data_IF_010181418206
#
_entry.id   IF_010181418206
#
_cell.length_a   1.000
_cell.length_b   1.000
_cell.length_c   1.000
_cell.angle_alpha   90.00
_cell.angle_beta   90.00
_cell.angle_gamma   90.00
#
_symmetry.space_group_name_H-M   'P 1'
#
loop_
_entity.id
_entity.type
_entity.pdbx_description
1 polymer ?
#
# COMPACT_ATOMS: atom_id res chain seq x y z
N UNK A 1 15.35 -4.84 7.88
CA UNK A 1 14.43 -3.66 6.98
C UNK A 1 13.29 -3.93 6.10
N UNK A 2 13.90 -4.74 4.61
CA UNK A 2 13.03 -5.59 4.63
C UNK A 2 12.27 -6.91 5.27
N UNK A 3 13.53 -7.17 5.85
CA UNK A 3 13.23 -8.16 6.71
C UNK A 3 12.30 -7.58 7.99
N UNK A 4 12.01 -6.21 8.36
CA UNK A 4 10.89 -6.33 9.18
C UNK A 4 9.22 -6.43 9.14
N UNK A 5 8.77 -5.67 7.94
CA UNK A 5 7.35 -6.15 7.38
C UNK A 5 7.82 -7.98 7.01
N UNK A 6 8.92 -8.26 6.48
CA UNK A 6 8.82 -9.53 6.53
C UNK A 6 8.81 -10.93 7.04
N UNK A 7 8.72 -10.21 8.21
CA UNK A 7 9.38 -11.13 9.83
C UNK A 7 7.62 -11.40 10.15
N UNK A 8 6.80 -10.80 9.84
CA UNK A 8 5.54 -10.99 10.27
C UNK A 8 4.68 -11.59 9.33
N UNK A 9 4.88 -11.53 7.88
CA UNK A 9 4.45 -11.94 6.54
C UNK A 9 3.66 -13.70 6.80
N UNK A 10 4.72 -14.40 7.35
CA UNK A 10 4.16 -15.61 7.68
C UNK A 10 2.75 -15.66 8.64
N UNK A 11 3.31 -15.24 9.90
CA UNK A 11 2.27 -15.49 11.06
C UNK A 11 0.98 -14.95 10.88
N UNK A 12 1.15 -13.35 11.04
CA UNK A 12 -0.09 -12.58 10.52
C UNK A 12 -0.98 -12.14 9.30
N UNK A 13 -0.43 -12.61 8.26
CA UNK A 13 -1.27 -12.98 7.07
C UNK A 13 -1.11 -14.15 6.29
N UNK A 14 -0.24 -14.90 6.10
CA UNK A 14 0.03 -16.04 5.51
C UNK A 14 -0.87 -17.01 6.22
N UNK A 15 -0.45 -17.34 7.32
CA UNK A 15 -1.34 -18.59 7.83
C UNK A 15 -2.26 -18.38 8.84
N UNK A 16 -2.79 -17.25 8.71
CA UNK A 16 -4.34 -16.80 8.95
C UNK A 16 -5.17 -17.39 7.92
N UNK A 17 -4.54 -16.32 6.41
CA UNK A 17 -5.48 -16.63 4.88
C UNK A 17 -5.43 -17.66 4.91
N UNK A 18 -4.44 -18.60 4.92
CA UNK A 18 -4.21 -19.93 4.25
C UNK A 18 -5.91 -21.66 5.58
N UNK A 19 -5.83 -20.94 6.71
CA UNK A 19 -6.66 -21.01 7.48
C UNK A 19 -8.50 -20.89 7.25
N UNK A 20 -8.68 -19.65 7.00
CA UNK A 20 -9.55 -19.10 7.08
C UNK A 20 -10.27 -19.70 5.42
N UNK A 21 -9.28 -20.09 4.51
CA UNK A 21 -9.27 -20.49 3.17
C UNK A 21 -9.69 -21.48 2.81
N UNK A 22 -9.22 -23.09 4.24
CA UNK A 22 -9.20 -23.82 3.82
C UNK A 22 -7.91 -24.84 2.99
N UNK A 23 -7.07 -24.19 2.92
CA UNK A 23 -5.59 -24.23 1.95
C UNK A 23 -5.07 -24.82 3.04
N UNK A 24 -4.42 -26.70 2.92
CA UNK A 24 -3.76 -27.29 3.68
C UNK A 24 -2.57 -28.00 2.90
N UNK A 25 -1.88 -27.58 3.51
CA UNK A 25 -0.44 -28.61 2.69
C UNK A 25 -0.14 -28.20 1.14
N UNK A 26 -0.24 -29.57 0.42
CA UNK A 26 0.41 -29.40 -1.12
C UNK A 26 -0.89 -28.32 -1.82
N UNK A 27 -1.82 -27.82 -0.93
CA UNK A 27 -2.52 -26.45 -1.74
C UNK A 27 -2.00 -25.51 -1.37
N UNK A 28 -0.97 -24.95 0.38
CA UNK A 28 -0.99 -24.33 0.32
C UNK A 28 0.46 -23.87 0.14
N UNK A 29 1.92 -25.20 -0.42
CA UNK A 29 2.41 -24.84 -1.58
C UNK A 29 2.21 -24.42 -2.51
N UNK A 30 1.16 -25.07 -3.07
CA UNK A 30 1.10 -24.78 -4.59
C UNK A 30 0.45 -23.27 -4.61
N UNK A 31 0.03 -22.92 -3.73
CA UNK A 31 -0.63 -21.16 -3.49
C UNK A 31 1.17 -20.26 -3.31
N UNK A 32 1.85 -20.63 -2.73
CA UNK A 32 3.18 -19.86 -2.57
C UNK A 32 3.86 -19.37 -3.44
N UNK A 33 3.63 -20.69 -4.40
CA UNK A 33 4.88 -21.00 -5.64
C UNK A 33 3.90 -19.54 -6.66
N UNK A 34 2.58 -19.95 -6.77
CA UNK A 34 1.81 -19.02 -7.52
C UNK A 34 2.03 -17.68 -7.31
N UNK A 35 1.99 -17.55 -6.02
CA UNK A 35 1.69 -16.38 -5.31
C UNK A 35 3.10 -15.28 -5.48
N UNK A 36 4.31 -15.88 -5.15
CA UNK A 36 5.77 -15.33 -5.75
C UNK A 36 5.49 -15.09 -7.10
N UNK A 37 5.39 -16.26 -7.81
CA UNK A 37 5.75 -15.50 -9.39
C UNK A 37 4.61 -14.47 -10.01
N UNK A 38 3.88 -14.75 -9.30
CA UNK A 38 2.74 -13.31 -10.01
C UNK A 38 3.13 -11.99 -9.06
N UNK A 39 3.94 -12.20 -7.67
CA UNK A 39 4.24 -10.63 -7.05
C UNK A 39 5.38 -10.38 -7.72
N UNK A 40 6.23 -11.76 -8.06
CA UNK A 40 7.59 -11.16 -8.91
C UNK A 40 7.43 -10.42 -10.43
N UNK A 41 6.34 -10.84 -11.02
CA UNK A 41 5.93 -10.52 -12.20
C UNK A 41 4.92 -9.12 -11.99
N UNK A 42 4.24 -8.48 -11.04
CA UNK A 42 3.87 -7.25 -10.32
C UNK A 42 5.23 -6.13 -10.47
N UNK A 43 5.76 -6.74 -9.57
CA UNK A 43 7.26 -5.96 -9.39
C UNK A 43 7.99 -5.31 -10.63
N UNK A 44 7.67 -5.57 -11.76
CA UNK A 44 8.11 -5.54 -12.99
C UNK A 44 7.56 -4.25 -13.48
N UNK A 45 5.44 -3.99 -13.05
CA UNK A 45 5.06 -3.26 -13.52
C UNK A 45 5.52 -1.44 -13.43
N UNK A 46 5.26 -1.43 -14.16
CA UNK A 46 5.06 0.45 -14.18
C UNK A 46 3.72 0.68 -14.15
N UNK A 47 3.31 0.98 -12.85
CA UNK A 47 2.11 1.24 -12.18
C UNK A 47 1.81 2.93 -12.15
N UNK A 48 2.44 3.92 -11.40
CA UNK A 48 2.13 4.76 -11.63
C UNK A 48 3.41 5.69 -11.94
N UNK A 49 3.09 6.72 -12.94
CA UNK A 49 3.31 7.36 -13.71
C UNK A 49 3.17 8.65 -13.67
N UNK A 50 4.19 9.46 -13.40
CA UNK A 50 4.19 10.89 -12.46
C UNK A 50 2.47 11.68 -13.63
N UNK A 51 2.71 11.92 -14.82
CA UNK A 51 2.74 12.37 -16.01
C UNK A 51 0.73 11.78 -15.73
N UNK A 52 0.51 10.75 -15.59
CA UNK A 52 -1.21 9.82 -15.35
C UNK A 52 -1.62 9.79 -14.09
N UNK A 53 -1.27 10.33 -13.24
CA UNK A 53 -1.86 9.94 -11.77
C UNK A 53 -2.89 10.61 -11.78
N UNK A 54 -4.17 10.08 -11.53
CA UNK A 54 -6.04 9.96 -11.82
C UNK A 54 -6.24 10.63 -10.43
N UNK A 55 -5.07 11.23 -9.50
CA UNK A 55 -5.96 11.45 -8.19
C UNK A 55 -5.45 12.39 -7.77
N UNK A 56 -6.25 13.31 -7.24
CA UNK A 56 -6.22 14.88 -6.73
C UNK A 56 -5.48 14.99 -5.44
N UNK A 57 -4.96 15.35 -5.20
CA UNK A 57 -3.84 15.61 -3.89
C UNK A 57 -4.45 14.69 -2.79
N UNK A 58 -5.45 15.48 -3.09
CA UNK A 58 -6.99 14.62 -1.65
C UNK A 58 -7.01 13.82 -1.69
N UNK A 59 -7.13 12.66 -2.95
CA UNK A 59 -7.17 11.47 -2.67
C UNK A 59 -5.72 10.42 -2.59
N UNK A 60 -4.67 11.30 -2.73
CA UNK A 60 -3.40 10.99 -2.42
C UNK A 60 -3.05 11.00 -0.67
N UNK A 61 -3.41 12.04 0.01
CA UNK A 61 -3.33 12.22 1.42
C UNK A 61 -4.52 11.51 2.03
N UNK A 62 -5.81 10.96 1.50
CA UNK A 62 -6.41 9.94 2.16
C UNK A 62 -5.26 8.61 2.23
N UNK A 63 -5.28 8.24 1.63
CA UNK A 63 -4.01 6.88 1.11
C UNK A 63 -2.82 6.79 2.26
N UNK A 64 -2.89 8.02 2.67
CA UNK A 64 -1.80 7.59 4.29
C UNK A 64 -2.21 8.36 5.20
N UNK A 65 -3.42 7.68 5.35
CA UNK A 65 -4.53 7.84 6.68
C UNK A 65 -4.37 6.36 6.79
N UNK A 66 -5.13 5.91 8.48
CA UNK A 66 -5.44 4.47 8.47
C UNK A 66 -6.32 4.23 7.95
N UNK A 67 -7.16 4.89 7.66
CA UNK A 67 -8.46 4.63 6.69
C UNK A 67 -8.47 4.30 5.11
N UNK A 68 -7.24 4.69 4.51
CA UNK A 68 -6.73 4.37 2.88
C UNK A 68 -6.14 3.37 2.78
N UNK A 69 -5.85 2.42 3.57
CA UNK A 69 -5.07 1.28 3.28
C UNK A 69 -5.96 0.42 2.38
N UNK A 70 -7.41 0.37 2.48
CA UNK A 70 -8.60 -0.56 1.80
C UNK A 70 -8.45 0.44 0.33
N UNK A 71 -8.58 1.45 0.17
CA UNK A 71 -8.88 2.14 -0.61
C UNK A 71 -7.37 1.75 -1.53
N UNK A 72 -6.68 1.95 -1.01
CA UNK A 72 -4.97 1.53 -1.92
C UNK A 72 -5.01 0.19 -2.44
N UNK A 73 -5.48 -1.02 -1.77
CA UNK A 73 -5.32 -2.37 -1.72
C UNK A 73 -6.27 -2.46 -3.18
N UNK A 74 -7.34 -2.33 -2.93
CA UNK A 74 -8.57 -2.38 -4.30
C UNK A 74 -8.38 -1.37 -5.26
N UNK A 75 -7.68 -0.31 -5.55
CA UNK A 75 -7.26 0.80 -6.22
C UNK A 75 -5.99 -0.16 -7.07
N UNK A 76 -4.74 -0.43 -6.32
CA UNK A 76 -3.97 -1.08 -7.07
C UNK A 76 -4.00 -2.59 -7.60
N UNK A 77 -4.89 -3.51 -7.27
CA UNK A 77 -5.37 -4.45 -7.58
C UNK A 77 -6.24 -3.68 -9.10
N UNK A 78 -7.12 -3.33 -9.38
CA UNK A 78 -7.56 -3.08 -10.43
C UNK A 78 -6.74 -2.08 -11.27
N UNK A 79 -5.52 -1.66 -11.08
CA UNK A 79 -4.33 -1.20 -11.70
C UNK A 79 -3.66 -2.28 -12.54
N UNK A 80 -3.39 -3.11 -11.50
CA UNK A 80 -2.90 -4.10 -11.60
C UNK A 80 -2.97 -5.34 -12.70
N UNK A 81 -4.36 -5.63 -12.57
CA UNK A 81 -5.65 -6.16 -13.71
C UNK A 81 -5.68 -5.59 -14.85
N UNK A 82 -5.38 -4.23 -15.26
CA UNK A 82 -5.48 -3.58 -16.48
C UNK A 82 -4.04 -4.06 -17.16
N UNK A 83 -2.99 -4.65 -16.62
CA UNK A 83 -2.30 -5.33 -17.13
C UNK A 83 -1.70 -6.56 -17.67
N UNK A 84 -2.11 -7.17 -16.02
CA UNK A 84 -1.84 -8.39 -16.37
C UNK A 84 -3.31 -9.14 -15.53
N UNK A 85 -2.90 -10.51 -16.07
CA UNK A 85 -4.65 -11.36 -14.96
C UNK A 85 -3.66 -12.00 -13.17
N UNK A 86 -4.16 -11.79 -12.53
CA UNK A 86 -4.24 -12.31 -10.94
C UNK A 86 -5.01 -13.85 -11.13
N UNK A 87 -4.15 -14.62 -10.45
CA UNK A 87 -4.79 -15.59 -9.65
C UNK A 87 -5.77 -14.85 -8.54
N UNK A 88 -7.06 -15.95 -8.23
CA UNK A 88 -8.68 -15.49 -7.41
C UNK A 88 -7.81 -15.46 -6.38
N UNK A 89 -7.01 -16.23 -5.86
CA UNK A 89 -6.46 -16.41 -4.55
C UNK A 89 -5.20 -15.23 -4.29
N UNK A 90 -3.97 -15.08 -5.17
CA UNK A 90 -3.52 -14.39 -4.89
C UNK A 90 -3.97 -12.66 -4.87
N UNK A 91 -4.86 -12.65 -5.68
CA UNK A 91 -5.69 -11.13 -5.59
C UNK A 91 -6.35 -11.51 -3.89
N UNK A 92 -7.33 -12.53 -3.48
CA UNK A 92 -7.25 -12.16 -2.23
C UNK A 92 -6.79 -12.63 -0.77
N UNK A 93 -5.51 -12.95 -1.17
CA UNK A 93 -4.48 -12.51 -0.79
C UNK A 93 -3.81 -11.60 -0.18
N UNK A 94 -3.63 -10.67 -1.54
CA UNK A 94 -3.36 -9.45 -1.23
C UNK A 94 -4.39 -8.60 -0.78
N UNK A 95 -5.43 -8.49 -0.26
CA UNK A 95 -6.84 -8.12 -0.36
C UNK A 95 -6.79 -8.65 1.54
N UNK A 96 -6.23 -9.22 1.84
CA UNK A 96 -6.65 -10.24 3.38
C UNK A 96 -5.86 -8.79 4.71
N UNK A 97 -6.74 -9.03 5.20
CA UNK A 97 -6.24 -7.92 6.13
C UNK A 97 -5.54 -6.77 5.65
N UNK A 98 -5.71 -6.02 4.53
CA UNK A 98 -5.01 -5.25 4.01
C UNK A 98 -3.75 -5.08 3.30
N UNK A 99 -3.39 -6.64 3.09
CA UNK A 99 -1.77 -6.68 3.36
C UNK A 99 -0.84 -5.91 2.39
N UNK A 100 -1.40 -5.68 0.91
CA UNK A 100 -1.34 -4.75 -0.17
C UNK A 100 -1.13 -3.26 0.73
N UNK A 101 -2.08 -2.64 0.44
CA UNK A 101 -1.81 -1.11 0.99
C UNK A 101 -0.80 -1.16 2.58
N UNK A 102 -1.41 -1.75 3.54
CA UNK A 102 -0.26 -1.80 4.89
C UNK A 102 1.41 -1.77 4.08
N UNK A 103 1.32 -2.83 3.10
CA UNK A 103 2.71 -2.93 2.59
C UNK A 103 3.49 -1.35 2.39
N UNK A 104 2.13 -1.13 1.04
CA UNK A 104 2.91 0.02 0.13
C UNK A 104 3.14 1.14 1.09
N UNK A 105 1.99 1.25 2.18
CA UNK A 105 2.48 2.65 3.03
C UNK A 105 3.45 2.45 3.84
N UNK A 106 4.03 1.03 4.50
CA UNK A 106 4.98 0.68 5.04
C UNK A 106 6.43 1.54 4.37
N UNK A 107 6.54 0.77 2.80
CA UNK A 107 6.95 1.07 2.31
C UNK A 107 7.69 2.27 1.54
N UNK A 108 6.26 3.28 2.00
CA UNK A 108 6.36 4.27 1.14
C UNK A 108 6.96 5.37 2.54
N UNK A 109 6.32 5.17 4.16
CA UNK A 109 7.09 5.95 5.03
C UNK A 109 8.56 5.65 4.98
N UNK A 110 8.99 4.31 4.55
CA UNK A 110 10.58 4.20 4.31
C UNK A 110 11.25 4.53 3.76
N UNK A 111 10.57 5.06 2.48
CA UNK A 111 11.80 5.77 1.28
C UNK A 111 11.70 7.24 1.70
N UNK A 112 10.38 7.60 2.26
CA UNK A 112 10.12 8.99 2.72
C UNK A 112 11.28 9.46 4.14
N UNK A 113 11.12 8.51 5.03
CA UNK A 113 12.36 8.78 6.32
C UNK A 113 13.75 8.86 5.86
N UNK A 114 13.85 7.97 4.71
CA UNK A 114 15.18 8.34 4.23
C UNK A 114 15.32 8.97 3.03
N UNK A 115 14.55 10.05 2.55
CA UNK A 115 14.82 11.31 1.49
C UNK A 115 15.43 12.88 2.74
N UNK A 116 16.57 13.04 2.49
CA UNK A 116 17.07 14.02 3.69
C UNK A 116 16.12 15.23 3.49
N UNK A 117 15.84 15.63 1.91
CA UNK A 117 14.71 16.81 1.61
C UNK A 117 13.48 16.84 2.09
N UNK A 118 13.29 15.79 2.51
CA UNK A 118 11.52 15.48 3.02
C UNK A 118 11.26 15.81 4.22
N UNK A 119 12.74 15.16 5.12
CA UNK A 119 12.77 15.90 6.52
C UNK A 119 12.95 17.28 6.88
N UNK A 120 13.87 17.96 6.10
CA UNK A 120 14.25 19.55 5.92
C UNK A 120 12.94 19.95 5.62
N UNK A 121 12.50 19.72 5.01
CA UNK A 121 11.06 20.29 4.30
C UNK A 121 9.88 20.22 5.38
N UNK A 122 9.83 19.00 5.96
CA UNK A 122 8.69 18.53 7.00
C UNK A 122 8.88 19.45 8.51
N UNK A 123 10.40 19.52 8.67
CA UNK A 123 11.17 20.41 9.77
C UNK A 123 10.69 22.27 9.63
N UNK A 124 10.63 22.36 8.25
CA UNK A 124 10.69 23.50 7.98
C UNK A 124 8.74 24.22 8.62
N UNK A 125 8.61 23.48 7.71
CA UNK A 125 6.83 23.58 7.67
C UNK A 125 6.19 23.42 8.90
N UNK A 126 7.23 22.61 9.89
CA UNK A 126 6.85 22.59 11.01
C UNK A 126 6.57 23.87 11.89
N UNK A 127 8.21 24.47 11.40
CA UNK A 127 8.97 25.25 12.61
C UNK A 127 8.04 26.85 12.19
N UNK A 128 7.25 26.65 10.68
CA UNK A 128 6.74 27.72 10.46
C UNK A 128 5.29 28.02 10.64
N UNK A 129 4.70 26.40 11.22
CA UNK A 129 3.21 26.36 11.43
C UNK A 129 2.46 26.00 10.21
N UNK A 130 3.06 26.09 9.32
CA UNK A 130 2.52 25.58 8.63
C UNK A 130 1.50 23.99 7.65
N UNK A 131 2.21 23.45 8.79
CA UNK A 131 1.24 21.88 9.23
C UNK A 131 -0.29 21.71 9.52
N UNK A 132 -0.43 23.39 10.26
CA UNK A 132 -1.18 22.76 11.45
C UNK A 132 -2.40 23.72 9.94
N UNK A 133 -1.93 24.78 9.59
CA UNK A 133 -2.93 26.00 8.61
C UNK A 133 -3.17 25.11 7.44
N UNK A 134 -2.37 23.74 6.96
CA UNK A 134 -2.87 22.81 5.96
C UNK A 134 -4.25 22.11 6.35
N UNK A 135 -4.72 22.03 7.54
CA UNK A 135 -5.65 21.12 8.71
C UNK A 135 -6.69 22.19 8.50
N UNK A 136 -6.06 23.57 8.91
CA UNK A 136 -7.10 24.64 8.91
C UNK A 136 -7.45 24.99 8.11
N UNK A 137 -7.32 25.76 6.86
CA UNK A 137 -7.73 25.65 5.51
C UNK A 137 -8.48 24.59 4.79
N UNK A 138 -8.33 24.01 4.75
CA UNK A 138 -9.18 22.57 4.68
C UNK A 138 -10.30 22.81 4.69
N UNK A 139 -10.72 23.64 6.08
CA UNK A 139 -11.92 23.64 6.68
C UNK A 139 -12.51 24.57 6.65
N UNK A 140 -11.44 25.40 6.65
CA UNK A 140 -12.14 27.08 5.74
C UNK A 140 -12.47 27.11 4.85
N UNK A 141 -12.20 26.08 3.61
CA UNK A 141 -12.35 26.21 1.90
C UNK A 141 -13.72 25.32 2.01
N UNK A 142 -14.06 24.03 3.02
CA UNK A 142 -15.38 23.34 2.83
C UNK A 142 -16.33 23.94 3.65
N UNK A 143 -15.78 25.19 4.23
CA UNK A 143 -17.36 26.09 4.85
C UNK A 143 -17.61 27.32 4.46
N UNK A 144 -17.07 27.68 2.73
CA UNK A 144 -17.63 28.39 2.37
C UNK A 144 -18.21 28.11 0.90
#
# INVERSE_FOLDING_TARGET
MESEFSQGLESDYLLPFAQQQGLADEKLSAFRQTAVAQCQQMATLTLFEADNVPFSETELASFVTASGASSMTDWVLELVQTQQSLDKWVMAFLQFEELLGNALLFFLHEQLRKEPRFQSTLSALQREGLIIDVREIKQIVQST
#
